data_IF_856161523220
#
_entry.id   IF_856161523220
#
_cell.length_a   1.000
_cell.length_b   1.000
_cell.length_c   1.000
_cell.angle_alpha   90.00
_cell.angle_beta   90.00
_cell.angle_gamma   90.00
#
_symmetry.space_group_name_H-M   'P 1'
#
loop_
_entity.id
_entity.type
_entity.pdbx_description
1 polymer ?
#
# COMPACT_ATOMS: atom_id res chain seq x y z
N UNK A 1 -13.08 -18.57 7.87
CA UNK A 1 -12.94 -17.60 6.69
C UNK A 1 -12.16 -16.23 8.04
N UNK A 2 -12.49 -16.30 9.35
CA UNK A 2 -11.55 -15.71 10.14
C UNK A 2 -10.09 -14.72 9.57
N UNK A 3 -9.31 -15.89 9.93
CA UNK A 3 -8.09 -16.15 9.93
C UNK A 3 -7.45 -15.94 8.43
N UNK A 4 -8.12 -16.60 7.87
CA UNK A 4 -8.25 -16.20 6.49
C UNK A 4 -7.94 -14.64 5.83
N UNK A 5 -9.44 -13.57 6.38
CA UNK A 5 -8.92 -12.24 6.35
C UNK A 5 -7.61 -11.51 6.82
N UNK A 6 -7.70 -12.43 7.90
CA UNK A 6 -6.61 -11.60 8.80
C UNK A 6 -4.95 -11.66 7.58
N UNK A 7 -4.72 -13.04 7.23
CA UNK A 7 -3.60 -12.91 6.29
C UNK A 7 -3.76 -12.54 5.10
N UNK A 8 -4.98 -12.25 4.67
CA UNK A 8 -5.21 -11.56 3.02
C UNK A 8 -4.54 -10.09 3.37
N UNK A 9 -5.01 -9.53 4.34
CA UNK A 9 -4.89 -7.92 4.99
C UNK A 9 -3.37 -7.90 5.16
N UNK A 10 -3.09 -8.83 6.55
CA UNK A 10 -1.38 -8.73 6.27
C UNK A 10 -1.03 -8.77 4.92
N UNK A 11 -0.80 -9.75 4.12
CA UNK A 11 -0.34 -9.96 2.52
C UNK A 11 -0.63 -8.48 1.64
N UNK A 12 -1.62 -7.96 1.68
CA UNK A 12 -2.16 -6.78 1.03
C UNK A 12 -1.33 -5.40 2.28
N UNK A 13 -0.96 -5.31 3.24
CA UNK A 13 -0.43 -4.28 4.02
C UNK A 13 1.09 -4.26 3.41
N UNK A 14 1.52 -5.59 3.26
CA UNK A 14 2.60 -5.90 2.99
C UNK A 14 3.10 -5.43 1.55
N UNK A 15 2.38 -5.94 0.99
CA UNK A 15 2.63 -5.48 -0.25
C UNK A 15 2.42 -3.91 -0.96
N UNK A 16 1.64 -3.17 -0.31
CA UNK A 16 1.63 -1.96 0.01
C UNK A 16 2.30 -1.34 0.28
N UNK A 17 3.45 -1.73 1.06
CA UNK A 17 4.72 -0.97 1.43
C UNK A 17 5.54 -1.46 0.63
N UNK A 18 5.81 -2.34 0.18
CA UNK A 18 7.06 -3.00 -1.48
C UNK A 18 6.25 -2.32 -2.29
N UNK A 19 5.40 -1.61 -2.61
CA UNK A 19 4.93 -1.48 -3.86
C UNK A 19 5.21 0.68 -3.71
N UNK A 20 4.69 1.07 -2.77
CA UNK A 20 5.24 2.34 -2.26
C UNK A 20 6.79 2.60 -1.82
N UNK A 21 7.00 2.09 -1.36
CA UNK A 21 8.62 2.34 -1.05
C UNK A 21 9.69 1.88 -1.55
N UNK A 22 9.57 0.37 -2.30
CA UNK A 22 10.70 0.03 -2.86
C UNK A 22 10.43 0.53 -4.81
N UNK A 23 8.60 -0.51 -5.18
CA UNK A 23 8.82 -0.43 -6.69
C UNK A 23 8.26 0.86 -7.46
N UNK A 24 8.07 1.62 -6.72
CA UNK A 24 7.53 3.28 -7.44
C UNK A 24 9.08 3.85 -7.28
N UNK A 25 9.52 4.22 -6.05
CA UNK A 25 10.96 4.77 -6.16
C UNK A 25 11.79 4.12 -7.46
N UNK A 26 11.89 2.94 -7.66
CA UNK A 26 12.62 2.06 -8.01
C UNK A 26 12.32 2.06 -9.50
N UNK A 27 11.10 2.54 -9.85
CA UNK A 27 10.88 2.58 -11.42
C UNK A 27 11.02 4.01 -11.76
N UNK A 28 10.50 5.25 -10.29
CA UNK A 28 11.41 6.35 -10.94
C UNK A 28 12.69 6.61 -11.31
N UNK A 29 13.28 5.80 -10.56
CA UNK A 29 15.50 5.86 -10.69
C UNK A 29 15.76 5.18 -11.93
N UNK A 30 14.91 4.36 -12.72
CA UNK A 30 15.05 4.16 -13.63
C UNK A 30 14.44 4.67 -15.23
N UNK A 31 13.62 6.09 -14.49
CA UNK A 31 12.97 6.38 -15.51
C UNK A 31 13.50 8.26 -15.40
N UNK A 32 14.82 8.75 -15.80
CA UNK A 32 15.73 9.75 -15.30
C UNK A 32 15.25 11.08 -15.89
N UNK A 33 13.74 11.37 -16.49
CA UNK A 33 13.38 12.17 -17.60
C UNK A 33 12.06 13.07 -16.87
N UNK A 34 11.03 12.39 -15.41
CA UNK A 34 10.13 12.09 -15.46
C UNK A 34 10.14 12.36 -13.43
N UNK A 35 10.86 11.53 -12.85
CA UNK A 35 10.63 11.41 -11.28
C UNK A 35 11.39 12.76 -10.71
N UNK A 36 11.32 14.58 -10.38
CA UNK A 36 11.35 15.19 -10.44
C UNK A 36 10.84 15.49 -9.06
N UNK A 37 9.53 14.52 -8.58
CA UNK A 37 8.59 15.33 -7.28
C UNK A 37 9.53 14.62 -5.95
N UNK A 38 9.05 14.51 -4.99
CA UNK A 38 9.29 13.83 -3.46
C UNK A 38 8.57 13.04 -3.68
N UNK A 39 8.69 11.86 -3.55
CA UNK A 39 7.22 10.85 -3.06
C UNK A 39 7.44 10.54 -1.74
N UNK A 40 6.33 11.36 -1.23
CA UNK A 40 5.86 11.32 0.21
C UNK A 40 4.76 10.68 0.05
N UNK A 41 4.17 10.05 1.38
CA UNK A 41 3.03 9.44 1.54
C UNK A 41 1.75 10.84 1.54
N UNK A 42 2.45 12.05 1.34
CA UNK A 42 1.16 13.21 1.77
C UNK A 42 1.17 13.68 -0.14
N UNK A 43 2.06 12.89 -0.83
CA UNK A 43 1.74 13.54 -1.83
C UNK A 43 0.36 12.67 -2.45
N UNK A 44 -0.12 13.27 -3.94
CA UNK A 44 -0.87 13.02 -4.93
C UNK A 44 -0.73 11.63 -5.11
N UNK A 45 0.30 11.21 -5.38
CA UNK A 45 0.88 10.07 -5.81
C UNK A 45 0.75 9.01 -3.85
N UNK A 46 1.01 9.60 -3.41
CA UNK A 46 0.74 8.93 -1.95
C UNK A 46 -0.45 8.59 -1.63
N UNK A 47 -1.04 9.39 -2.30
CA UNK A 47 -2.85 9.28 -1.35
C UNK A 47 -3.35 7.92 -1.99
N UNK A 48 -2.95 8.20 -3.71
CA UNK A 48 -3.28 6.75 -4.68
C UNK A 48 -2.74 5.09 -4.35
N UNK A 49 -1.38 5.64 -4.25
CA UNK A 49 -0.79 4.45 -4.30
C UNK A 49 0.30 3.74 -2.80
N UNK A 50 -0.16 4.74 -2.16
CA UNK A 50 -0.12 4.20 -0.55
C UNK A 50 -1.20 3.87 0.37
N UNK A 51 -2.28 4.84 0.27
CA UNK A 51 -3.30 5.28 1.45
C UNK A 51 -4.50 4.71 0.92
N UNK A 52 -5.05 4.67 -0.62
CA UNK A 52 -5.89 3.87 -1.12
C UNK A 52 -5.84 2.32 -0.89
N UNK A 53 -4.62 1.58 -0.63
CA UNK A 53 -4.30 -0.19 -0.74
C UNK A 53 -4.40 -0.23 0.76
N UNK A 54 -3.89 0.61 1.48
CA UNK A 54 -3.67 0.76 2.93
C UNK A 54 -4.97 0.88 3.36
N UNK A 55 -5.83 1.56 3.11
CA UNK A 55 -7.17 1.89 3.76
C UNK A 55 -8.03 0.04 3.15
N UNK A 56 -8.16 -0.22 2.02
CA UNK A 56 -8.75 -1.59 1.87
C UNK A 56 -7.94 -2.96 3.10
N UNK A 57 -6.10 -3.14 2.84
CA UNK A 57 -5.77 -3.81 3.96
C UNK A 57 -6.41 -3.79 5.42
N UNK A 58 -6.96 -2.66 5.90
CA UNK A 58 -7.02 -2.21 7.23
C UNK A 58 -8.57 -2.92 7.21
N UNK A 59 -9.11 -2.60 6.33
CA UNK A 59 -10.84 -2.49 5.87
C UNK A 59 -10.93 -4.17 6.15
N UNK A 60 -10.27 -4.69 5.14
CA UNK A 60 -9.88 -6.48 5.32
C UNK A 60 -9.58 -6.62 6.87
N UNK A 61 -8.84 -6.23 7.30
CA UNK A 61 -8.15 -6.83 8.97
C UNK A 61 -9.58 -6.59 10.00
N UNK A 62 -9.98 -5.41 9.78
CA UNK A 62 -10.90 -5.08 10.64
C UNK A 62 -12.12 -6.03 10.69
N UNK A 63 -12.72 -6.40 9.08
CA UNK A 63 -13.83 -7.39 8.75
C UNK A 63 -13.19 -8.85 9.31
N UNK A 64 -12.29 -8.74 9.33
CA UNK A 64 -11.57 -10.39 9.85
C UNK A 64 -11.78 -10.54 11.54
N UNK A 65 -11.44 -8.96 12.31
CA UNK A 65 -11.71 -9.01 13.69
C UNK A 65 -12.91 -8.77 14.32
N UNK A 66 -13.53 -8.18 13.66
CA UNK A 66 -14.83 -7.58 14.18
C UNK A 66 -16.05 -8.45 14.12
N UNK A 67 -15.93 -9.91 13.23
CA UNK A 67 -16.48 -10.84 13.14
C UNK A 67 -16.25 -12.12 14.26
N UNK A 68 -16.03 -11.46 15.41
CA UNK A 68 -15.75 -12.51 16.77
C UNK A 68 -16.76 -12.72 17.31
#
# INVERSE_FOLDING_TARGET
MRIAALFFGLGLLVATAVWFFYLVPLGCAMNTTGCGERFTVWSGTGLVHFWTPLLVARSAMAYGAGRS
#
